data_IF_488036882865
#
_entry.id   IF_488036882865
#
_cell.length_a   1.000
_cell.length_b   1.000
_cell.length_c   1.000
_cell.angle_alpha   90.00
_cell.angle_beta   90.00
_cell.angle_gamma   90.00
#
_symmetry.space_group_name_H-M   'P 1'
#
loop_
_entity.id
_entity.type
_entity.pdbx_description
1 polymer ?
#
# COMPACT_ATOMS: atom_id res chain seq x y z
N UNK A 1 -11.14 10.72 6.46
CA UNK A 1 -10.22 10.95 6.83
C UNK A 1 -9.17 11.41 6.00
N UNK A 2 -7.40 12.29 6.07
CA UNK A 2 -6.67 12.18 5.51
C UNK A 2 -5.40 11.52 6.52
N UNK A 3 -5.63 11.10 7.92
CA UNK A 3 -4.80 10.59 8.72
C UNK A 3 -4.97 8.99 8.54
N UNK A 4 -6.42 8.13 8.34
CA UNK A 4 -6.18 6.74 8.13
C UNK A 4 -5.29 6.11 7.20
N UNK A 5 -5.72 6.79 5.88
CA UNK A 5 -4.95 6.31 4.98
C UNK A 5 -2.74 6.96 4.96
N UNK A 6 -3.26 7.91 5.18
CA UNK A 6 -1.60 8.83 5.92
C UNK A 6 -0.57 7.40 6.23
N UNK A 7 -1.33 6.92 7.22
CA UNK A 7 -0.30 5.61 7.86
C UNK A 7 -0.43 4.17 7.51
N UNK A 8 -1.58 4.07 6.66
CA UNK A 8 -1.19 3.24 5.85
C UNK A 8 -0.02 3.28 4.50
N UNK A 9 -0.06 4.41 3.97
CA UNK A 9 0.49 5.21 2.80
C UNK A 9 2.17 4.64 3.56
N UNK A 10 2.51 5.16 4.69
CA UNK A 10 3.87 5.43 5.27
C UNK A 10 4.89 3.72 5.84
N UNK A 11 3.56 3.30 5.86
CA UNK A 11 3.75 1.62 5.88
C UNK A 11 4.24 1.21 4.65
N UNK A 12 3.20 1.15 3.96
CA UNK A 12 3.74 0.60 2.77
C UNK A 12 4.95 1.71 1.81
N UNK A 13 5.58 2.68 2.40
CA UNK A 13 6.41 3.79 1.69
C UNK A 13 7.62 2.78 2.46
N UNK A 14 7.48 2.46 3.82
CA UNK A 14 8.35 1.93 4.73
C UNK A 14 9.20 0.88 4.06
N UNK A 15 8.65 0.02 3.98
CA UNK A 15 8.67 -1.80 3.94
C UNK A 15 8.01 -2.02 1.83
N UNK A 16 8.02 -1.64 1.51
CA UNK A 16 7.89 -1.91 -0.09
C UNK A 16 9.08 -2.24 -1.01
N UNK A 17 9.98 -1.84 -0.53
CA UNK A 17 11.60 -1.88 -1.60
C UNK A 17 11.62 -3.35 -1.79
N UNK A 18 11.73 -4.47 -0.36
CA UNK A 18 11.80 -5.91 -1.15
C UNK A 18 10.52 -6.51 -1.87
N UNK A 19 9.84 -5.87 -2.09
CA UNK A 19 8.41 -6.77 -2.73
C UNK A 19 8.57 -6.37 -4.25
N UNK A 20 9.95 -5.08 -4.68
CA UNK A 20 9.98 -4.66 -6.19
C UNK A 20 10.26 -6.28 -7.05
N UNK A 21 11.07 -7.10 -6.24
CA UNK A 21 11.34 -8.24 -6.98
C UNK A 21 10.79 -9.89 -6.91
N UNK A 22 9.44 -9.23 -6.14
CA UNK A 22 8.52 -10.60 -6.36
C UNK A 22 7.92 -11.02 -7.64
N UNK A 23 7.81 -10.21 -8.30
CA UNK A 23 7.48 -11.10 -10.27
C UNK A 23 8.65 -12.03 -10.43
N UNK A 24 10.22 -11.67 -9.69
CA UNK A 24 11.22 -12.62 -10.25
C UNK A 24 11.43 -13.94 -9.16
N UNK A 25 10.90 -13.49 -7.97
CA UNK A 25 10.62 -14.93 -7.19
C UNK A 25 10.03 -15.81 -7.28
N UNK A 26 8.60 -15.02 -7.71
CA UNK A 26 7.80 -16.45 -9.04
C UNK A 26 7.98 -16.79 -10.25
N UNK A 27 8.68 -16.27 -10.43
CA UNK A 27 9.27 -16.46 -12.23
C UNK A 27 10.45 -17.58 -11.85
N UNK A 28 11.25 -17.45 -10.80
CA UNK A 28 12.30 -18.95 -10.12
C UNK A 28 11.34 -19.58 -9.35
N UNK A 29 10.03 -19.63 -8.97
CA UNK A 29 9.81 -20.88 -8.39
C UNK A 29 9.91 -20.60 -7.33
N UNK A 30 10.20 -19.37 -6.80
CA UNK A 30 10.77 -19.33 -5.48
C UNK A 30 9.49 -18.88 -4.60
N UNK A 31 9.29 -19.15 -3.12
CA UNK A 31 8.41 -19.18 -2.21
C UNK A 31 8.67 -17.53 -1.24
N UNK A 32 7.79 -16.30 -1.45
CA UNK A 32 8.05 -15.48 -0.44
C UNK A 32 8.03 -15.77 0.36
N UNK A 33 9.53 -15.02 0.88
CA UNK A 33 9.99 -14.79 2.38
C UNK A 33 8.71 -14.57 3.56
N UNK A 34 9.57 -15.23 4.49
CA UNK A 34 8.07 -15.23 5.91
C UNK A 34 7.85 -13.96 6.27
N UNK A 35 9.19 -12.94 6.25
CA UNK A 35 8.93 -11.75 6.57
C UNK A 35 7.83 -10.93 5.81
N UNK A 36 7.49 -11.36 4.66
CA UNK A 36 6.74 -10.49 4.24
C UNK A 36 4.68 -11.36 4.71
N UNK A 37 4.55 -12.26 5.05
CA UNK A 37 3.79 -12.82 6.05
C UNK A 37 3.94 -12.15 7.27
N UNK A 38 4.62 -11.67 8.18
CA UNK A 38 4.87 -10.59 9.39
C UNK A 38 4.19 -9.09 8.90
N UNK A 39 4.91 -8.68 7.76
CA UNK A 39 4.57 -7.46 7.36
C UNK A 39 2.92 -7.68 6.88
N UNK A 40 2.20 -8.36 6.40
CA UNK A 40 1.09 -9.05 6.19
C UNK A 40 0.14 -8.64 7.66
N UNK A 41 0.31 -9.44 8.40
CA UNK A 41 -0.07 -9.60 9.46
C UNK A 41 0.07 -7.96 10.56
N UNK A 42 1.28 -6.93 10.34
CA UNK A 42 1.39 -5.82 10.94
C UNK A 42 0.60 -5.12 10.35
N UNK A 43 0.39 -5.25 8.50
CA UNK A 43 -0.79 -4.06 8.00
C UNK A 43 -1.96 -4.33 8.20
N UNK A 44 -2.53 -5.73 8.48
CA UNK A 44 -3.78 -5.74 9.35
C UNK A 44 -4.00 -5.15 10.21
N UNK A 45 -3.45 -5.60 11.48
CA UNK A 45 -3.20 -4.92 12.74
C UNK A 45 -3.45 -3.26 12.93
N UNK A 46 -2.63 -2.90 11.88
CA UNK A 46 -2.49 -1.04 11.38
C UNK A 46 -4.02 -0.91 11.33
N UNK A 47 -4.72 -1.36 10.29
CA UNK A 47 -5.95 -1.40 9.18
C UNK A 47 -6.61 -1.74 10.13
N UNK A 48 -6.92 -2.36 11.15
CA UNK A 48 -7.80 -2.77 12.31
C UNK A 48 -7.98 -1.39 13.35
N UNK A 49 -6.98 -1.61 13.47
CA UNK A 49 -6.31 -0.32 14.57
C UNK A 49 -7.04 1.20 13.90
N UNK A 50 -6.93 1.43 12.50
CA UNK A 50 -6.82 2.60 12.46
C UNK A 50 -8.83 2.71 12.09
N UNK A 51 -9.28 1.41 11.42
CA UNK A 51 -10.57 1.13 11.36
C UNK A 51 -11.77 1.45 12.89
N UNK A 52 -11.41 0.79 13.69
CA UNK A 52 -12.24 0.88 15.22
C UNK A 52 -11.66 2.37 15.48
N UNK A 53 -10.76 2.77 15.34
CA UNK A 53 -10.46 4.19 15.48
C UNK A 53 -11.40 5.43 14.71
N UNK A 54 -11.73 5.11 13.79
CA UNK A 54 -12.55 5.77 12.63
C UNK A 54 -14.17 5.60 13.36
N UNK A 55 -13.91 4.47 13.74
CA UNK A 55 -15.38 4.12 13.90
C UNK A 55 -15.84 4.58 14.97
N UNK A 56 -14.90 4.51 15.83
CA UNK A 56 -15.26 4.76 17.30
C UNK A 56 -15.39 6.70 17.52
N UNK A 57 -14.82 7.40 16.37
CA UNK A 57 -14.75 8.98 16.21
C UNK A 57 -15.99 9.44 16.09
N UNK A 58 -16.81 8.55 14.68
CA UNK A 58 -18.12 8.31 14.16
C UNK A 58 -19.06 7.97 14.94
N UNK A 59 -18.96 7.63 16.34
CA UNK A 59 -20.43 7.00 16.40
C UNK A 59 -20.70 5.70 15.89
N UNK A 60 -19.70 5.07 14.84
CA UNK A 60 -20.68 4.35 13.90
C UNK A 60 -20.17 2.52 14.38
N UNK A 61 -21.19 2.25 14.58
CA UNK A 61 -21.06 0.73 14.93
C UNK A 61 -20.53 0.11 13.66
N UNK A 62 -19.56 -1.08 13.82
CA UNK A 62 -19.30 -2.06 12.60
C UNK A 62 -20.41 -2.43 11.86
N UNK A 63 -21.18 -2.58 12.45
CA UNK A 63 -21.97 -3.38 11.52
C UNK A 63 -23.03 -2.48 10.20
N UNK A 64 -23.23 -1.17 10.78
CA UNK A 64 -23.59 0.18 10.32
C UNK A 64 -22.29 0.19 8.98
N UNK A 65 -21.27 0.11 9.47
CA UNK A 65 -20.08 0.56 8.64
C UNK A 65 -20.30 -0.48 7.58
N UNK A 66 -19.92 -1.61 7.80
CA UNK A 66 -20.09 -3.11 6.76
C UNK A 66 -21.40 -2.83 5.90
N UNK A 67 -22.85 -2.65 6.46
CA UNK A 67 -23.63 -2.21 5.75
C UNK A 67 -23.71 -1.21 4.61
N UNK A 68 -22.82 -0.61 4.94
CA UNK A 68 -22.48 1.14 4.17
C UNK A 68 -21.98 0.33 2.79
N UNK A 69 -20.70 -0.47 3.32
CA UNK A 69 -19.61 -0.58 2.76
C UNK A 69 -20.24 -1.69 1.29
N UNK A 70 -20.60 -2.51 1.38
CA UNK A 70 -21.23 -3.69 0.83
C UNK A 70 -22.75 -2.72 -0.07
N UNK A 71 -23.12 -1.42 -0.14
CA UNK A 71 -24.06 -0.97 -0.11
C UNK A 71 -23.17 -0.36 -1.49
N UNK A 72 -22.31 0.46 -1.34
CA UNK A 72 -20.97 0.97 -1.59
C UNK A 72 -20.71 0.02 -3.07
N UNK A 73 -20.63 -0.89 -2.57
CA UNK A 73 -19.97 -2.18 -3.61
C UNK A 73 -21.00 -2.30 -4.84
N UNK A 74 -22.49 -2.28 -4.73
CA UNK A 74 -23.18 -2.19 -5.65
C UNK A 74 -23.52 -0.82 -6.29
N UNK A 75 -22.97 0.06 -6.24
CA UNK A 75 -23.73 1.35 -6.12
C UNK A 75 -22.74 2.07 -7.84
N UNK A 76 -23.44 2.68 -8.70
CA UNK A 76 -22.57 2.75 -9.90
C UNK A 76 -21.23 3.58 -9.88
N UNK A 77 -20.99 3.79 -10.52
CA UNK A 77 -18.74 4.25 -10.59
C UNK A 77 -18.78 5.64 -10.14
N UNK A 78 -19.85 6.58 -10.23
CA UNK A 78 -20.15 7.76 -9.84
C UNK A 78 -20.28 7.98 -8.13
N UNK A 79 -20.41 7.00 -7.89
CA UNK A 79 -20.64 7.18 -6.28
C UNK A 79 -19.68 6.71 -5.35
N UNK A 80 -18.27 5.73 -6.55
CA UNK A 80 -17.18 4.87 -5.72
C UNK A 80 -15.84 6.14 -6.37
N UNK A 81 -15.73 6.98 -5.74
CA UNK A 81 -15.33 8.00 -6.23
C UNK A 81 -14.08 7.99 -4.81
N UNK A 82 -12.85 7.70 -4.80
CA UNK A 82 -12.12 7.81 -3.65
C UNK A 82 -12.37 6.46 -2.50
N UNK A 83 -13.72 5.33 -2.88
CA UNK A 83 -13.99 3.95 -2.55
C UNK A 83 -13.06 3.06 -3.11
N UNK A 84 -12.72 3.09 -4.75
CA UNK A 84 -11.55 1.54 -4.99
C UNK A 84 -10.74 1.50 -4.38
N UNK A 85 -10.21 3.14 -3.88
CA UNK A 85 -8.88 2.92 -3.34
C UNK A 85 -9.07 1.99 -1.66
N UNK A 86 -10.11 2.76 -0.73
CA UNK A 86 -10.21 1.96 0.25
C UNK A 86 -10.70 0.82 0.40
N UNK A 87 -11.26 0.10 -0.90
CA UNK A 87 -11.73 -1.12 -1.35
C UNK A 87 -10.50 -1.69 -0.89
N UNK A 88 -9.14 -1.14 -1.79
CA UNK A 88 -7.85 -2.03 -2.11
C UNK A 88 -7.43 -1.53 -0.78
N UNK A 89 -7.43 -1.35 -0.14
CA UNK A 89 -6.92 -1.43 1.60
C UNK A 89 -7.60 -2.00 2.22
N UNK A 90 -8.92 -2.46 2.23
CA UNK A 90 -9.71 -3.20 3.01
C UNK A 90 -9.18 -4.17 2.38
N UNK A 91 -9.08 -4.97 1.13
CA UNK A 91 -9.06 -5.93 0.36
C UNK A 91 -7.47 -6.35 0.56
N UNK A 92 -6.80 -5.40 0.73
CA UNK A 92 -5.09 -5.93 1.10
C UNK A 92 -4.92 -6.42 2.63
N UNK A 93 -5.48 -5.46 2.89
CA UNK A 93 -5.99 -6.02 4.96
C UNK A 93 -6.17 -7.15 5.24
N UNK A 94 -6.72 -8.23 4.17
CA UNK A 94 -7.43 -9.84 4.06
C UNK A 94 -6.83 -10.44 3.12
N UNK A 95 -6.41 -10.05 2.39
CA UNK A 95 -6.07 -11.05 1.21
C UNK A 95 -4.42 -10.80 1.01
N UNK A 96 -3.82 -11.52 1.27
CA UNK A 96 -2.26 -11.51 1.13
C UNK A 96 -1.72 -11.44 -0.34
N UNK A 97 -2.39 -11.48 -1.21
CA UNK A 97 -2.09 -11.52 -2.78
C UNK A 97 -2.67 -9.99 -3.38
N UNK A 98 -3.62 -9.52 -2.98
CA UNK A 98 -3.85 -8.00 -2.67
C UNK A 98 -2.83 -7.58 -2.61
N UNK A 99 -2.28 -7.85 -1.10
CA UNK A 99 -1.28 -7.12 -0.29
C UNK A 99 0.16 -6.91 -1.27
N UNK A 100 0.65 -8.14 -1.35
CA UNK A 100 1.68 -7.87 -2.26
C UNK A 100 1.76 -7.21 -3.26
N UNK A 101 0.38 -7.48 -4.20
CA UNK A 101 0.31 -6.47 -5.32
C UNK A 101 0.41 -4.96 -5.19
N UNK A 102 -0.13 -4.67 -3.77
CA UNK A 102 0.24 -3.31 -3.65
C UNK A 102 1.62 -2.80 -3.13
N UNK A 103 2.32 -4.07 -1.86
CA UNK A 103 3.43 -3.38 -1.89
C UNK A 103 4.71 -3.25 -3.43
N UNK A 104 4.43 -4.46 -3.89
CA UNK A 104 5.20 -4.29 -5.13
C UNK A 104 5.08 -3.59 -6.34
N UNK A 105 4.12 -2.73 -6.61
CA UNK A 105 3.34 -1.19 -7.11
C UNK A 105 4.42 -0.55 -6.51
N UNK A 106 3.93 -0.10 -5.81
CA UNK A 106 4.97 0.80 -4.77
C UNK A 106 6.69 1.25 -4.65
N UNK A 107 6.69 -0.74 -4.41
CA UNK A 107 8.58 -0.94 -4.43
C UNK A 107 9.46 -0.93 -6.00
N UNK A 108 8.30 -1.45 -6.70
CA UNK A 108 9.07 -0.31 -8.16
C UNK A 108 8.95 0.54 -8.58
N UNK A 109 8.15 1.66 -8.22
CA UNK A 109 8.06 3.00 -8.31
C UNK A 109 9.25 3.23 -7.16
N UNK A 110 9.06 2.85 -5.92
CA UNK A 110 10.62 3.73 -5.23
C UNK A 110 11.61 3.46 -5.83
N UNK A 111 12.15 1.53 -6.53
CA UNK A 111 13.42 1.96 -6.82
C UNK A 111 13.71 2.59 -8.07
N UNK A 112 12.57 3.05 -8.79
CA UNK A 112 12.55 3.84 -10.30
C UNK A 112 13.30 5.03 -9.90
N UNK A 113 12.11 5.60 -8.72
CA UNK A 113 12.68 7.19 -7.66
C UNK A 113 13.83 7.37 -7.11
N UNK A 114 14.41 6.06 -6.52
CA UNK A 114 15.94 5.91 -6.45
C UNK A 114 16.85 6.09 -7.54
N UNK A 115 16.50 5.12 -8.48
CA UNK A 115 17.76 5.51 -9.69
C UNK A 115 17.28 6.67 -10.41
N UNK A 116 16.64 7.66 -10.50
CA UNK A 116 16.83 8.88 -11.38
C UNK A 116 16.89 10.22 -10.20
N UNK A 117 16.82 9.60 -8.85
CA UNK A 117 17.98 10.57 -7.79
C UNK A 117 19.36 10.11 -7.99
N UNK A 118 19.59 9.22 -8.25
CA UNK A 118 21.05 8.45 -8.28
C UNK A 118 21.52 9.00 -9.58
N UNK A 119 21.19 8.72 -10.66
CA UNK A 119 21.35 9.54 -11.89
C UNK A 119 21.41 11.29 -11.95
N UNK A 120 20.65 12.06 -11.19
CA UNK A 120 20.76 13.08 -11.03
C UNK A 120 21.55 13.90 -10.27
N UNK A 121 22.15 12.92 -9.02
CA UNK A 121 23.53 13.19 -8.41
C UNK A 121 24.83 13.39 -8.79
N UNK A 122 24.74 11.76 -9.79
CA UNK A 122 26.04 11.92 -10.56
C UNK A 122 26.27 12.85 -11.65
N UNK A 123 25.55 13.32 -12.11
CA UNK A 123 25.35 14.38 -13.47
C UNK A 123 25.70 15.57 -12.65
N UNK A 124 25.43 16.29 -11.40
CA UNK A 124 25.59 17.50 -10.78
C UNK A 124 27.41 17.14 -9.87
N UNK A 125 27.39 15.97 -9.68
CA UNK A 125 29.15 16.09 -9.28
C UNK A 125 30.49 16.12 -10.50
N UNK A 126 29.75 15.84 -11.56
CA UNK A 126 30.22 15.61 -12.65
C UNK A 126 30.23 16.93 -14.02
N UNK A 127 29.46 18.27 -13.24
CA UNK A 127 29.08 19.30 -13.37
C UNK A 127 30.82 20.32 -13.53
N UNK A 128 31.69 19.76 -12.45
CA UNK A 128 32.20 21.22 -12.55
C UNK A 128 34.06 21.10 -13.06
N UNK A 129 33.84 19.92 -13.86
CA UNK A 129 34.69 19.27 -14.86
C UNK A 129 34.87 19.37 -16.14
N UNK A 130 33.60 20.09 -16.49
CA UNK A 130 34.11 20.53 -17.78
C UNK A 130 35.20 22.55 -18.12
N UNK A 131 36.09 22.24 -19.09
CA UNK A 131 36.94 23.56 -19.24
C UNK A 131 36.25 24.70 -19.97
#
# INVERSE_FOLDING_TARGET
EPHFRARLRSFVAEHCVPFAEAGELELRGEGHPLSWTELHDRYRRLFEEQLEGFLNEEGVGREAFLKLARGLSKAGPEWRKGWNAFLAEITASEDYAAFVQIMRVAGERRVAEMAELACSQEMQELGPFLP
#
